data_IF_939759333378
#
_entry.id   IF_939759333378
#
_cell.length_a   1.000
_cell.length_b   1.000
_cell.length_c   1.000
_cell.angle_alpha   90.00
_cell.angle_beta   90.00
_cell.angle_gamma   90.00
#
_symmetry.space_group_name_H-M   'P 1'
#
loop_
_entity.id
_entity.type
_entity.pdbx_description
1 polymer ?
#
# COMPACT_ATOMS: atom_id res chain seq x y z
N UNK A 1 -34.55 -25.29 30.38
CA UNK A 1 -32.86 -24.97 29.69
C UNK A 1 -33.56 -23.48 28.43
N UNK A 2 -33.34 -22.69 28.72
CA UNK A 2 -33.44 -21.40 27.83
C UNK A 2 -32.32 -21.26 26.65
N UNK A 3 -32.80 -21.32 25.84
CA UNK A 3 -32.09 -21.44 24.24
C UNK A 3 -31.74 -19.36 24.32
N UNK A 4 -30.35 -19.33 24.94
CA UNK A 4 -29.77 -17.83 24.16
C UNK A 4 -29.92 -17.46 22.91
N UNK A 5 -31.07 -16.79 22.13
CA UNK A 5 -31.27 -16.05 21.31
C UNK A 5 -30.46 -14.77 21.46
N UNK A 6 -29.12 -15.41 20.03
CA UNK A 6 -27.75 -14.26 20.01
C UNK A 6 -28.80 -13.45 19.28
N UNK A 7 -28.61 -12.55 19.72
CA UNK A 7 -29.17 -10.85 19.04
C UNK A 7 -28.49 -10.77 18.12
N UNK A 8 -29.20 -11.28 16.63
CA UNK A 8 -29.04 -10.45 15.14
C UNK A 8 -28.60 -8.86 15.36
N UNK A 9 -27.61 -8.48 15.83
CA UNK A 9 -26.84 -6.86 15.78
C UNK A 9 -26.84 -6.43 14.43
N UNK A 10 -27.73 -5.94 14.00
CA UNK A 10 -28.12 -5.49 12.95
C UNK A 10 -26.76 -4.81 12.04
N UNK A 11 -26.82 -5.28 10.98
CA UNK A 11 -25.19 -5.08 10.24
C UNK A 11 -25.21 -3.72 9.83
N UNK A 12 -24.28 -2.81 10.32
CA UNK A 12 -24.29 -1.42 9.58
C UNK A 12 -24.61 -1.59 8.18
N UNK A 13 -24.72 -0.89 7.07
CA UNK A 13 -25.34 -0.42 6.01
C UNK A 13 -23.54 -0.45 5.71
N UNK A 14 -23.25 -1.01 4.50
CA UNK A 14 -22.00 -1.10 3.91
C UNK A 14 -21.54 -0.15 3.10
N UNK A 15 -20.88 1.01 3.81
CA UNK A 15 -20.13 2.02 3.18
C UNK A 15 -19.72 2.36 2.16
N UNK A 16 -20.28 3.18 0.80
CA UNK A 16 -19.31 2.59 -0.38
C UNK A 16 -17.70 2.95 -0.19
N UNK A 17 -17.11 2.11 -0.52
CA UNK A 17 -15.86 1.75 -0.17
C UNK A 17 -14.76 3.02 -0.71
N UNK A 18 -15.91 4.29 -1.42
CA UNK A 18 -14.75 5.05 -1.91
C UNK A 18 -15.32 6.50 -0.75
N UNK A 19 -16.31 6.00 -0.07
CA UNK A 19 -16.62 7.02 1.37
C UNK A 19 -15.14 6.88 1.75
N UNK A 20 -14.64 5.61 2.45
CA UNK A 20 -14.14 5.08 3.34
C UNK A 20 -12.55 6.02 2.99
N UNK A 21 -12.33 5.61 1.48
CA UNK A 21 -11.45 6.34 0.99
C UNK A 21 -10.77 8.10 1.19
N UNK A 22 -12.05 8.54 0.66
CA UNK A 22 -12.44 10.12 0.86
C UNK A 22 -12.01 10.12 2.08
N UNK A 23 -12.83 10.13 3.26
CA UNK A 23 -12.50 10.08 4.74
C UNK A 23 -11.34 9.70 5.11
N UNK A 24 -10.02 8.66 4.50
CA UNK A 24 -8.96 8.72 5.01
C UNK A 24 -7.69 10.10 4.71
N UNK A 25 -8.51 9.89 3.18
CA UNK A 25 -7.23 11.17 2.71
C UNK A 25 -8.09 12.40 3.02
N UNK A 26 -8.65 12.73 3.28
CA UNK A 26 -9.19 13.83 4.20
C UNK A 26 -8.31 13.98 5.69
N UNK A 27 -8.56 12.66 6.32
CA UNK A 27 -7.64 13.14 7.49
C UNK A 27 -5.79 12.73 7.09
N UNK A 28 -5.42 12.70 6.21
CA UNK A 28 -4.13 12.75 5.84
C UNK A 28 -3.96 14.44 4.95
N UNK A 29 -4.67 14.73 4.53
CA UNK A 29 -4.33 15.99 4.28
C UNK A 29 -4.21 16.66 5.35
N UNK A 30 -5.63 16.47 6.49
CA UNK A 30 -5.53 17.62 8.04
C UNK A 30 -4.00 17.24 8.22
N UNK A 31 -3.66 15.83 8.75
CA UNK A 31 -2.54 15.77 8.82
C UNK A 31 -1.60 16.29 8.48
N UNK A 32 -1.37 16.35 7.10
CA UNK A 32 -0.26 17.37 6.26
C UNK A 32 -0.37 18.78 6.13
N UNK A 33 -1.43 19.41 6.79
CA UNK A 33 -1.32 20.84 7.17
C UNK A 33 -1.10 21.31 8.50
N UNK A 34 -1.10 19.89 9.73
CA UNK A 34 -0.82 20.66 10.94
C UNK A 34 0.59 20.45 11.53
N UNK A 35 1.03 20.96 12.31
CA UNK A 35 2.12 20.77 13.38
C UNK A 35 2.22 20.53 14.96
N UNK A 36 0.84 20.19 15.24
CA UNK A 36 0.87 20.11 16.59
C UNK A 36 0.45 18.64 16.60
N UNK A 37 1.47 18.54 17.58
CA UNK A 37 1.34 16.55 17.80
C UNK A 37 0.32 16.23 18.94
N UNK A 38 -0.65 16.77 19.27
CA UNK A 38 -2.17 16.67 19.56
C UNK A 38 -3.06 16.05 19.10
N UNK A 39 -3.15 16.91 17.75
CA UNK A 39 -3.92 16.80 16.59
C UNK A 39 -3.36 15.54 15.75
N UNK A 40 -1.91 15.58 15.71
CA UNK A 40 -1.37 14.53 15.34
C UNK A 40 -2.21 12.56 15.73
N UNK A 41 -2.07 13.00 17.09
CA UNK A 41 -2.30 11.98 17.79
C UNK A 41 -4.05 11.67 17.96
N UNK A 42 -4.76 12.09 17.93
CA UNK A 42 -5.80 12.58 17.69
C UNK A 42 -6.32 11.87 16.74
N UNK A 43 -5.98 12.27 15.54
CA UNK A 43 -6.45 11.67 14.45
C UNK A 43 -5.89 9.99 14.15
N UNK A 44 -4.71 9.81 14.93
CA UNK A 44 -4.25 8.58 15.08
C UNK A 44 -5.36 7.64 16.07
N UNK A 45 -5.35 8.24 16.92
CA UNK A 45 -6.24 7.61 17.95
C UNK A 45 -8.23 6.92 17.53
N UNK A 46 -8.49 8.08 16.24
CA UNK A 46 -10.08 8.31 15.53
C UNK A 46 -9.75 7.19 14.68
N UNK A 47 -8.39 7.55 13.75
CA UNK A 47 -8.33 6.21 12.74
C UNK A 47 -8.46 4.99 13.31
N UNK A 48 -7.78 4.53 14.73
CA UNK A 48 -7.22 3.53 14.99
C UNK A 48 -8.70 3.16 15.88
N UNK A 49 -9.75 3.98 16.23
CA UNK A 49 -10.55 3.31 16.79
C UNK A 49 -11.74 3.20 15.74
N UNK A 50 -11.89 4.13 14.63
CA UNK A 50 -13.00 3.19 13.45
C UNK A 50 -12.63 1.84 12.74
N UNK A 51 -11.10 1.58 12.72
CA UNK A 51 -10.43 0.43 12.56
C UNK A 51 -11.37 -0.15 13.43
N UNK A 52 -10.89 -0.25 14.44
CA UNK A 52 -11.38 -1.29 15.45
C UNK A 52 -12.89 -1.84 15.33
N UNK A 53 -13.57 -0.18 15.58
CA UNK A 53 -15.17 -0.49 15.29
C UNK A 53 -16.02 -1.06 13.86
N UNK A 54 -14.82 -0.76 12.88
CA UNK A 54 -15.87 -0.82 11.56
C UNK A 54 -14.73 -2.32 10.48
N UNK A 55 -13.72 -2.66 11.25
CA UNK A 55 -12.75 -3.96 10.62
C UNK A 55 -13.86 -5.20 10.17
N UNK A 56 -13.87 -5.59 9.12
CA UNK A 56 -14.26 -6.89 9.01
C UNK A 56 -13.18 -7.81 9.32
N UNK A 57 -13.16 -9.07 9.88
CA UNK A 57 -12.37 -10.19 10.27
C UNK A 57 -11.71 -10.94 9.59
N UNK A 58 -11.42 -10.08 8.09
CA UNK A 58 -10.60 -11.08 7.30
C UNK A 58 -9.39 -10.41 7.23
N UNK A 59 -8.18 -11.03 6.55
CA UNK A 59 -7.09 -10.83 7.10
C UNK A 59 -6.33 -9.63 6.47
N UNK A 60 -7.24 -8.85 5.94
CA UNK A 60 -6.47 -7.39 5.54
C UNK A 60 -6.32 -6.25 6.56
N UNK A 61 -7.52 -6.75 8.18
CA UNK A 61 -7.46 -6.15 9.21
C UNK A 61 -6.12 -6.30 9.85
N UNK A 62 -5.09 -6.48 9.58
CA UNK A 62 -3.56 -6.78 9.79
C UNK A 62 -2.99 -5.29 8.82
N UNK A 63 -3.27 -5.25 8.23
CA UNK A 63 -2.93 -4.07 7.31
C UNK A 63 -2.85 -2.69 8.35
N UNK A 64 -3.57 -2.29 9.02
CA UNK A 64 -3.61 -1.10 9.49
C UNK A 64 -2.58 -1.26 10.56
N UNK A 65 -2.34 -2.08 11.75
CA UNK A 65 -0.97 -2.74 11.96
C UNK A 65 0.31 -2.43 11.46
N UNK A 66 0.74 -2.95 10.14
CA UNK A 66 1.21 -2.87 9.31
C UNK A 66 1.82 -1.70 9.09
N UNK A 67 1.03 -0.92 8.61
CA UNK A 67 1.48 0.72 8.66
C UNK A 67 1.42 1.53 9.70
N UNK A 68 1.09 1.08 10.88
CA UNK A 68 1.38 2.02 11.94
C UNK A 68 3.17 1.14 12.35
N UNK A 69 3.40 -0.31 12.38
CA UNK A 69 4.92 -0.08 12.70
C UNK A 69 5.50 0.51 11.74
N UNK A 70 4.93 0.58 10.03
CA UNK A 70 5.97 1.42 9.26
C UNK A 70 6.39 2.71 9.63
N UNK A 71 4.83 3.24 10.00
CA UNK A 71 4.95 4.99 10.52
C UNK A 71 6.08 4.83 11.52
N UNK A 72 5.77 4.02 12.90
CA UNK A 72 6.89 3.95 14.19
C UNK A 72 8.30 3.66 13.34
N UNK A 73 8.85 2.42 12.47
CA UNK A 73 9.92 2.98 12.43
C UNK A 73 10.45 3.89 11.51
N UNK A 74 9.83 4.57 10.38
CA UNK A 74 10.19 5.78 10.23
C UNK A 74 10.35 6.87 11.00
N UNK A 75 9.38 6.84 11.75
CA UNK A 75 9.79 8.06 13.22
C UNK A 75 10.93 7.47 13.89
N UNK A 76 11.28 6.20 14.34
CA UNK A 76 12.15 5.62 14.88
C UNK A 76 13.84 6.46 14.19
N UNK A 77 13.66 5.54 12.80
CA UNK A 77 14.84 6.22 11.55
C UNK A 77 14.76 7.82 12.38
N UNK A 78 13.91 8.94 11.99
CA UNK A 78 14.08 10.45 11.84
C UNK A 78 14.88 10.68 13.04
N UNK A 79 14.29 10.11 14.34
CA UNK A 79 14.78 10.48 15.42
C UNK A 79 16.13 10.04 15.58
N UNK A 80 17.19 8.89 15.20
CA UNK A 80 17.85 8.68 14.72
C UNK A 80 18.89 9.46 14.39
N UNK A 81 18.18 9.38 13.31
CA UNK A 81 19.06 10.41 12.08
C UNK A 81 19.09 12.18 12.87
N UNK A 82 18.29 12.32 13.56
CA UNK A 82 18.50 13.73 14.03
C UNK A 82 19.14 13.63 15.03
N UNK A 83 19.74 13.01 15.73
CA UNK A 83 20.39 12.61 16.82
C UNK A 83 21.71 12.09 16.51
N UNK A 84 21.90 11.32 15.21
CA UNK A 84 23.42 11.26 14.63
C UNK A 84 23.94 12.34 13.87
N UNK A 85 23.46 12.93 13.18
CA UNK A 85 23.40 14.27 12.09
C UNK A 85 23.72 15.38 13.25
N UNK A 86 23.11 15.57 14.25
CA UNK A 86 23.64 16.92 15.09
C UNK A 86 22.93 17.85 14.32
N UNK A 87 21.91 18.59 13.85
CA UNK A 87 22.01 19.71 13.48
C UNK A 87 21.81 20.72 14.34
N UNK A 88 22.58 21.52 14.11
CA UNK A 88 22.16 22.39 15.65
C UNK A 88 20.80 23.46 15.46
N UNK A 89 20.22 23.03 16.65
CA UNK A 89 19.24 24.08 16.62
C UNK A 89 19.49 24.53 18.25
N UNK A 90 19.52 26.06 18.37
CA UNK A 90 19.59 26.76 19.53
C UNK A 90 18.78 26.38 20.35
N UNK A 91 19.11 25.86 21.80
CA UNK A 91 17.90 25.87 22.59
C UNK A 91 18.61 25.01 23.60
N UNK A 92 17.85 24.05 24.96
CA UNK A 92 17.95 23.41 25.72
C UNK A 92 18.85 21.97 25.53
N UNK A 93 20.64 21.89 25.62
CA UNK A 93 20.87 21.14 25.22
C UNK A 93 20.53 20.14 26.59
N UNK A 94 20.27 18.47 25.52
CA UNK A 94 20.05 17.36 26.35
C UNK A 94 21.78 16.50 27.00
N UNK A 95 21.85 16.23 25.87
CA UNK A 95 23.77 15.49 25.65
C UNK A 95 24.62 15.98 24.29
N UNK A 96 25.35 16.20 24.25
CA UNK A 96 26.64 15.93 23.05
C UNK A 96 26.74 15.00 22.67
N UNK A 97 27.39 14.40 21.93
CA UNK A 97 27.57 13.56 20.95
C UNK A 97 29.29 13.81 20.21
N UNK A 98 30.00 12.70 20.16
CA UNK A 98 31.34 13.67 19.97
C UNK A 98 31.41 13.84 18.55
N UNK A 99 32.01 14.81 18.27
CA UNK A 99 31.94 15.40 17.17
C UNK A 99 32.60 14.74 15.97
N UNK A 100 32.65 14.14 14.70
CA UNK A 100 33.85 13.99 13.71
C UNK A 100 33.41 14.53 12.54
N UNK A 101 34.22 15.33 11.88
CA UNK A 101 34.02 16.03 10.75
C UNK A 101 34.56 15.13 9.25
N UNK A 102 32.95 15.40 8.60
CA UNK A 102 32.99 14.70 7.74
C UNK A 102 34.17 15.11 6.74
N UNK A 103 34.93 14.39 5.40
CA UNK A 103 35.51 14.71 4.45
C UNK A 103 34.38 15.50 3.63
N UNK A 104 35.58 16.55 2.73
CA UNK A 104 35.15 17.65 2.20
C UNK A 104 33.64 17.55 1.50
N UNK A 105 33.82 16.35 0.91
CA UNK A 105 32.61 16.02 0.18
C UNK A 105 31.26 16.16 0.79
N UNK A 106 31.54 16.22 2.08
CA UNK A 106 30.32 16.39 3.19
C UNK A 106 30.54 17.55 4.02
N UNK A 107 31.16 18.69 3.74
CA UNK A 107 31.49 19.59 4.45
C UNK A 107 30.32 21.14 5.13
N UNK A 108 29.42 20.05 5.00
CA UNK A 108 28.00 20.70 5.86
C UNK A 108 27.23 19.70 6.95
N UNK A 109 28.05 18.16 6.79
CA UNK A 109 27.10 17.79 8.09
C UNK A 109 27.66 17.06 9.05
N UNK A 110 28.11 17.60 10.35
CA UNK A 110 28.54 16.84 11.45
C UNK A 110 28.05 15.66 11.91
N UNK A 111 28.70 14.62 12.11
CA UNK A 111 28.67 13.33 12.15
C UNK A 111 28.61 13.77 14.29
N UNK A 112 27.43 13.57 15.05
CA UNK A 112 27.22 13.86 16.41
C UNK A 112 27.10 15.24 16.40
N UNK A 113 27.11 15.98 17.17
CA UNK A 113 27.18 17.20 18.04
C UNK A 113 26.40 17.43 19.45
N UNK A 114 25.62 18.54 19.55
CA UNK A 114 24.47 19.04 20.49
C UNK A 114 23.45 18.57 20.44
N UNK A 115 22.63 17.34 21.01
CA UNK A 115 21.55 17.24 20.91
C UNK A 115 20.36 18.34 21.43
N UNK A 116 19.98 18.68 21.11
CA UNK A 116 19.15 19.73 21.64
C UNK A 116 17.67 19.17 21.75
N UNK A 117 16.62 19.88 23.14
CA UNK A 117 15.50 19.53 23.24
C UNK A 117 14.32 19.55 22.40
N UNK A 118 14.53 20.93 21.62
CA UNK A 118 14.04 21.59 20.53
C UNK A 118 14.28 20.57 19.02
N UNK A 119 15.35 20.18 19.13
CA UNK A 119 15.41 19.50 17.55
C UNK A 119 14.74 17.95 17.75
N UNK A 120 14.96 17.39 18.99
CA UNK A 120 13.97 16.23 19.44
C UNK A 120 13.09 16.46 18.86
N UNK A 121 12.05 17.02 19.60
CA UNK A 121 10.64 17.66 19.58
C UNK A 121 10.46 17.95 18.12
N UNK A 122 10.81 18.55 17.28
CA UNK A 122 11.01 18.96 15.85
C UNK A 122 10.96 17.64 15.20
N UNK A 123 12.15 16.75 15.50
CA UNK A 123 12.20 15.58 14.54
C UNK A 123 10.86 14.46 14.89
N UNK A 124 10.83 14.20 15.94
CA UNK A 124 8.89 14.00 16.80
C UNK A 124 8.21 14.48 16.08
N UNK A 125 7.74 15.43 16.00
CA UNK A 125 6.73 16.04 15.24
C UNK A 125 6.31 15.54 14.21
N UNK A 126 7.50 15.64 13.41
CA UNK A 126 7.80 15.35 11.69
C UNK A 126 7.70 13.97 11.50
N UNK A 127 8.25 13.27 12.38
CA UNK A 127 8.55 11.73 12.12
C UNK A 127 6.68 11.54 12.57
N UNK A 128 6.17 11.74 13.74
CA UNK A 128 4.79 11.56 13.89
C UNK A 128 3.63 12.45 12.77
N UNK A 129 4.04 13.24 12.18
CA UNK A 129 2.95 13.98 10.72
C UNK A 129 3.21 12.39 9.65
N UNK A 130 4.47 11.87 9.66
CA UNK A 130 4.21 10.71 8.53
C UNK A 130 3.96 9.55 9.00
N UNK A 131 3.79 9.35 10.13
CA UNK A 131 3.48 8.03 11.11
C UNK A 131 2.04 8.34 10.86
N UNK A 132 1.34 9.38 11.03
CA UNK A 132 0.13 9.43 11.21
C UNK A 132 -0.42 9.99 9.72
N UNK A 133 0.09 10.13 8.67
CA UNK A 133 -0.17 9.73 7.02
C UNK A 133 -0.38 8.20 7.01
N UNK A 134 1.01 7.86 6.80
CA UNK A 134 0.54 5.90 6.89
C UNK A 134 -0.29 5.34 7.69
N UNK A 135 -0.65 5.82 8.86
CA UNK A 135 -1.70 5.35 9.49
C UNK A 135 -3.02 5.69 8.91
N UNK A 136 -3.28 6.82 8.30
CA UNK A 136 -4.73 7.32 7.11
C UNK A 136 -4.77 6.46 6.11
N UNK A 137 -3.66 5.80 5.71
CA UNK A 137 -3.68 4.82 4.52
C UNK A 137 -3.60 3.44 4.97
N UNK A 138 -3.36 2.90 5.63
CA UNK A 138 -3.85 1.91 6.47
C UNK A 138 -5.02 1.95 7.12
N UNK A 139 -5.41 2.45 7.21
CA UNK A 139 -7.03 2.82 8.15
C UNK A 139 -8.08 2.78 6.65
N UNK A 140 -7.22 3.05 5.46
CA UNK A 140 -8.44 3.37 4.15
C UNK A 140 -8.09 1.58 3.21
N UNK A 141 -6.74 0.91 3.69
CA UNK A 141 -6.94 -0.21 3.40
C UNK A 141 -7.60 -1.31 4.38
N UNK A 142 -7.41 -0.73 5.70
CA UNK A 142 -8.35 -1.88 6.42
C UNK A 142 -9.68 -1.51 6.28
N UNK A 143 -10.03 -0.55 5.92
CA UNK A 143 -11.77 -0.29 5.93
C UNK A 143 -12.77 -0.70 4.22
N UNK A 144 -11.40 -0.30 3.11
CA UNK A 144 -12.12 -0.49 2.18
C UNK A 144 -10.80 -0.86 1.63
N UNK A 145 -10.97 -2.27 0.35
CA UNK A 145 -10.54 -3.08 -0.34
C UNK A 145 -10.04 -2.38 -1.15
N UNK A 146 -9.15 -2.12 -1.79
CA UNK A 146 -8.70 -1.25 -3.30
C UNK A 146 -9.91 -2.17 -4.36
N UNK A 147 -9.73 -3.49 -4.44
CA UNK A 147 -10.13 -3.93 -5.42
C UNK A 147 -11.89 -3.73 -5.36
N UNK A 148 -12.60 -3.59 -4.46
CA UNK A 148 -13.67 -3.42 -4.03
C UNK A 148 -14.41 -1.46 -4.76
N UNK A 149 -13.16 -0.79 -4.43
CA UNK A 149 -12.67 0.50 -4.73
C UNK A 149 -12.98 0.67 -6.73
N UNK A 150 -12.18 -0.12 -7.07
CA UNK A 150 -12.35 -0.50 -8.75
C UNK A 150 -13.75 -0.71 -9.41
N UNK A 151 -14.03 -1.88 -8.34
CA UNK A 151 -15.16 -2.22 -8.51
C UNK A 151 -16.38 -1.84 -8.72
N UNK A 152 -16.41 -0.59 -7.84
CA UNK A 152 -17.55 0.46 -7.66
C UNK A 152 -16.94 1.83 -8.46
N UNK A 153 -16.16 1.75 -9.36
CA UNK A 153 -16.42 3.24 -9.71
C UNK A 153 -17.17 3.80 -11.42
N UNK A 154 -17.69 4.47 -10.87
CA UNK A 154 -18.56 4.84 -11.87
C UNK A 154 -18.17 4.36 -13.83
N UNK A 155 -19.11 4.27 -14.42
CA UNK A 155 -18.99 4.09 -15.81
C UNK A 155 -17.95 5.00 -16.48
N UNK A 156 -17.78 5.94 -16.56
CA UNK A 156 -16.55 7.09 -16.71
C UNK A 156 -15.23 6.95 -16.97
N UNK A 157 -15.02 5.58 -15.98
CA UNK A 157 -13.65 5.30 -16.02
C UNK A 157 -13.35 3.67 -16.06
N UNK A 158 -14.71 3.37 -16.98
CA UNK A 158 -14.97 1.73 -17.23
C UNK A 158 -13.70 1.22 -17.66
N UNK A 159 -12.59 1.79 -18.75
CA UNK A 159 -12.09 1.22 -19.02
C UNK A 159 -10.71 0.74 -18.51
N UNK A 160 -10.50 1.67 -17.44
CA UNK A 160 -9.39 2.32 -16.46
C UNK A 160 -9.96 0.50 -15.67
N UNK A 161 -11.18 0.76 -15.16
CA UNK A 161 -11.38 -0.01 -14.00
C UNK A 161 -11.61 -1.82 -14.34
N UNK A 162 -12.04 -1.99 -15.77
CA UNK A 162 -11.53 -3.04 -16.68
C UNK A 162 -10.51 -3.43 -16.54
N UNK A 163 -9.46 -2.53 -16.95
CA UNK A 163 -7.64 -2.90 -17.17
C UNK A 163 -7.59 -3.28 -16.05
N UNK A 164 -8.03 -2.76 -14.68
CA UNK A 164 -7.21 -3.07 -13.09
C UNK A 164 -7.84 -4.48 -12.28
N UNK A 165 -8.86 -4.20 -12.78
CA UNK A 165 -10.05 -5.52 -12.08
C UNK A 165 -9.28 -6.87 -12.91
N UNK A 166 -8.72 -6.76 -14.34
CA UNK A 166 -8.62 -7.91 -15.02
C UNK A 166 -6.88 -8.53 -14.28
N UNK A 167 -6.16 -7.30 -13.93
CA UNK A 167 -4.66 -7.33 -13.65
C UNK A 167 -5.06 -7.84 -12.44
N UNK A 168 -6.47 -7.58 -11.64
CA UNK A 168 -6.26 -7.80 -10.29
C UNK A 168 -6.56 -9.54 -10.07
N UNK A 169 -7.36 -9.88 -11.11
CA UNK A 169 -7.68 -11.31 -11.05
C UNK A 169 -6.79 -11.91 -11.87
N UNK A 170 -6.27 -11.79 -12.57
CA UNK A 170 -4.56 -12.36 -12.71
C UNK A 170 -3.74 -12.51 -12.12
N UNK A 171 -3.45 -11.78 -11.13
CA UNK A 171 -2.72 -12.11 -9.45
C UNK A 171 -2.87 -13.13 -8.73
N UNK A 172 -4.05 -13.80 -8.34
CA UNK A 172 -3.77 -15.03 -7.56
C UNK A 172 -2.97 -16.34 -8.59
N UNK A 173 -3.59 -16.33 -9.35
CA UNK A 173 -3.10 -17.50 -10.68
C UNK A 173 -1.43 -17.44 -11.01
N UNK A 174 -0.91 -15.95 -10.95
CA UNK A 174 0.20 -15.88 -11.28
C UNK A 174 1.22 -16.36 -9.97
N UNK A 175 0.75 -16.27 -8.65
CA UNK A 175 1.04 -16.40 -7.09
C UNK A 175 1.33 -18.22 -7.26
N UNK A 176 -0.12 -18.92 -8.12
CA UNK A 176 -0.08 -20.36 -7.83
C UNK A 176 0.91 -20.67 -9.02
N UNK A 177 0.82 -19.93 -9.73
CA UNK A 177 2.10 -20.75 -10.93
C UNK A 177 3.45 -20.51 -10.14
N UNK A 178 3.78 -19.04 -9.71
CA UNK A 178 5.04 -19.31 -8.73
C UNK A 178 5.60 -20.67 -8.24
N UNK A 179 4.71 -20.79 -7.43
CA UNK A 179 4.60 -21.74 -5.90
C UNK A 179 4.70 -22.86 -6.35
N UNK A 180 4.09 -22.97 -7.82
CA UNK A 180 4.20 -24.44 -8.25
C UNK A 180 5.71 -24.85 -8.72
N UNK A 181 6.26 -23.71 -9.73
CA UNK A 181 7.62 -23.58 -9.42
C UNK A 181 8.28 -23.75 -8.88
N UNK A 182 8.17 -23.12 -7.85
CA UNK A 182 9.14 -22.82 -6.65
C UNK A 182 9.21 -24.63 -6.10
N UNK A 183 8.12 -25.23 -5.78
CA UNK A 183 7.85 -26.52 -5.13
C UNK A 183 8.49 -27.67 -5.98
N UNK A 184 8.11 -27.59 -7.13
CA UNK A 184 9.12 -28.50 -8.48
C UNK A 184 10.71 -28.41 -8.36
N UNK A 185 11.25 -27.01 -8.01
CA UNK A 185 12.49 -26.23 -8.05
C UNK A 185 13.13 -27.27 -6.64
N UNK A 186 12.31 -27.05 -5.22
CA UNK A 186 12.73 -27.51 -4.41
C UNK A 186 12.86 -29.11 -4.01
N UNK A 187 12.26 -29.91 -4.84
CA UNK A 187 12.07 -30.88 -4.75
C UNK A 187 13.19 -31.62 -6.03
N UNK A 188 13.94 -30.77 -6.81
CA UNK A 188 14.92 -30.75 -7.81
C UNK A 188 16.32 -30.45 -6.92
N UNK A 189 16.53 -29.83 -5.78
CA UNK A 189 17.80 -29.55 -5.13
C UNK A 189 18.40 -28.21 -5.61
N UNK A 190 17.73 -27.19 -6.42
CA UNK A 190 18.05 -26.24 -6.90
C UNK A 190 17.96 -25.02 -6.11
N UNK A 191 19.10 -24.14 -5.86
CA UNK A 191 18.89 -23.49 -4.87
C UNK A 191 18.27 -21.76 -5.58
N UNK A 192 17.19 -21.78 -4.30
CA UNK A 192 15.57 -20.68 -4.81
C UNK A 192 16.24 -19.25 -4.70
N UNK A 193 17.57 -19.24 -4.15
CA UNK A 193 18.26 -17.72 -3.94
C UNK A 193 19.17 -17.19 -5.03
N UNK A 194 19.18 -16.10 -5.79
CA UNK A 194 19.94 -15.28 -6.77
C UNK A 194 19.24 -15.10 -7.79
N UNK A 195 20.02 -14.11 -8.62
CA UNK A 195 19.63 -12.93 -10.22
C UNK A 195 19.18 -14.65 -11.09
N UNK A 196 20.03 -15.38 -11.15
CA UNK A 196 19.65 -16.54 -12.01
C UNK A 196 18.40 -17.70 -11.81
N UNK A 197 18.25 -17.23 -10.22
CA UNK A 197 17.23 -17.95 -9.99
C UNK A 197 15.63 -17.30 -10.33
N UNK A 198 15.61 -16.01 -10.40
CA UNK A 198 15.02 -14.98 -11.27
C UNK A 198 14.46 -15.69 -12.57
N UNK A 199 15.40 -15.40 -13.31
CA UNK A 199 15.58 -16.07 -14.87
C UNK A 199 15.13 -17.22 -15.29
N UNK A 200 15.00 -17.78 -14.24
CA UNK A 200 14.55 -19.88 -14.28
C UNK A 200 13.26 -19.93 -13.97
N UNK A 201 12.44 -19.05 -13.05
CA UNK A 201 11.39 -18.52 -12.84
C UNK A 201 10.19 -18.09 -14.61
N UNK A 202 11.82 -16.97 -14.37
CA UNK A 202 10.67 -16.04 -15.22
C UNK A 202 10.18 -16.83 -16.86
N UNK A 203 11.36 -17.05 -17.40
CA UNK A 203 11.25 -17.69 -18.53
C UNK A 203 10.05 -19.03 -18.95
N UNK A 204 10.13 -20.09 -18.09
CA UNK A 204 8.68 -20.75 -17.96
C UNK A 204 7.06 -20.27 -17.75
N UNK A 205 7.14 -19.06 -17.07
CA UNK A 205 5.93 -18.18 -16.96
C UNK A 205 5.49 -17.50 -18.14
N UNK A 206 6.60 -16.89 -18.70
CA UNK A 206 6.41 -15.96 -19.65
C UNK A 206 5.78 -17.17 -21.03
N UNK A 207 6.81 -18.12 -20.76
CA UNK A 207 6.20 -19.62 -21.84
C UNK A 207 4.93 -19.58 -22.00
N UNK A 208 4.10 -19.84 -20.78
CA UNK A 208 2.81 -20.12 -20.30
C UNK A 208 2.07 -19.02 -20.43
N UNK A 209 2.14 -18.40 -19.99
CA UNK A 209 1.76 -16.72 -20.69
C UNK A 209 1.16 -16.49 -21.99
N UNK A 210 2.51 -16.81 -22.60
CA UNK A 210 2.79 -16.47 -24.02
C UNK A 210 1.44 -17.61 -25.02
N UNK A 211 1.76 -18.62 -24.17
CA UNK A 211 0.89 -19.98 -25.26
C UNK A 211 -0.33 -19.73 -24.59
N UNK A 212 -0.67 -19.52 -23.34
CA UNK A 212 -2.25 -18.85 -23.49
C UNK A 212 -3.10 -17.63 -23.94
N UNK A 213 -1.98 -16.87 -24.10
CA UNK A 213 -2.80 -15.53 -25.10
C UNK A 213 -2.83 -16.00 -26.68
N UNK A 214 -1.78 -17.04 -27.21
CA UNK A 214 -1.92 -17.31 -28.54
C UNK A 214 -3.21 -18.64 -28.32
N UNK A 215 -3.81 -19.15 -27.65
CA UNK A 215 -4.75 -19.54 -27.66
C UNK A 215 -6.02 -19.16 -27.52
N UNK A 216 -5.58 -17.62 -26.53
CA UNK A 216 -7.17 -16.62 -26.99
C UNK A 216 -7.25 -15.98 -27.97
N UNK A 217 -6.61 -15.48 -28.38
CA UNK A 217 -6.45 -15.07 -29.80
C UNK A 217 -6.72 -15.96 -30.85
N UNK A 218 -6.36 -16.97 -30.95
CA UNK A 218 -7.20 -18.22 -32.07
C UNK A 218 -8.60 -18.60 -31.61
N UNK A 219 -9.10 -18.23 -30.14
CA UNK A 219 -10.15 -18.24 -30.27
C UNK A 219 -11.02 -17.08 -30.27
N UNK A 220 -10.51 -16.09 -30.17
CA UNK A 220 -11.13 -14.53 -30.96
C UNK A 220 -11.36 -14.24 -32.44
N UNK A 221 -9.87 -15.04 -32.87
CA UNK A 221 -10.27 -14.94 -34.30
C UNK A 221 -11.46 -16.29 -34.64
N UNK A 222 -11.21 -17.12 -34.16
CA UNK A 222 -12.53 -18.21 -34.74
C UNK A 222 -13.94 -17.88 -34.22
N UNK A 223 -14.24 -16.60 -33.53
CA UNK A 223 -15.42 -16.41 -33.62
C UNK A 223 -15.33 -14.90 -33.99
N UNK A 224 -14.83 -14.59 -34.96
CA UNK A 224 -14.59 -13.14 -35.94
C UNK A 224 -14.25 -12.07 -35.28
N UNK A 225 -13.86 -12.32 -33.85
CA UNK A 225 -13.43 -10.61 -33.71
C UNK A 225 -12.14 -10.18 -34.35
N UNK A 226 -12.51 -8.67 -34.62
CA UNK A 226 -11.52 -8.09 -35.62
C UNK A 226 -11.90 -8.11 -37.03
N UNK A 227 -12.46 -9.01 -37.40
CA UNK A 227 -13.44 -8.47 -38.85
C UNK A 227 -14.12 -7.59 -38.69
N UNK A 228 -13.70 -5.92 -38.88
CA UNK A 228 -14.36 -4.66 -39.25
C UNK A 228 -15.62 -5.06 -40.35
N UNK A 229 -16.61 -5.75 -40.45
CA UNK A 229 -17.44 -5.56 -42.03
C UNK A 229 -17.15 -3.98 -42.40
N UNK A 230 -16.65 -4.38 -43.35
CA UNK A 230 -16.93 -3.34 -44.37
C UNK A 230 -18.83 -3.44 -44.62
N UNK A 231 -18.91 -2.64 -43.87
CA UNK A 231 -20.55 -2.10 -44.33
C UNK A 231 -20.99 -1.77 -45.15
N UNK A 232 -21.16 -2.56 -46.70
CA UNK A 232 -21.46 -1.79 -48.16
C UNK A 232 -22.11 -0.51 -47.78
N UNK A 233 -21.66 0.47 -48.70
CA UNK A 233 -22.64 2.12 -48.61
C UNK A 233 -24.32 1.90 -48.92
N UNK A 234 -24.75 0.71 -49.83
CA UNK A 234 -25.92 0.35 -50.07
C UNK A 234 -27.10 -0.03 -48.42
N UNK A 235 -26.64 0.29 -47.75
CA UNK A 235 -27.12 -0.42 -46.23
C UNK A 235 -27.55 0.93 -45.43
N UNK A 236 -26.63 2.26 -46.23
CA UNK A 236 -26.88 3.20 -44.84
C UNK A 236 -27.33 3.91 -45.84
N UNK A 237 -28.31 3.96 -46.59
CA UNK A 237 -29.76 4.32 -47.23
C UNK A 237 -31.29 3.45 -47.03
N UNK A 238 -31.42 3.55 -45.55
CA UNK A 238 -32.47 2.79 -45.83
C UNK A 238 -33.42 2.95 -43.98
#
# INVERSE_FOLDING_TARGET
MAERSTRSGRLPRQLHPGAWWLWALGLAVVASRTWNPLLLLLVLVVAGYVVVARRTDAPWARSYALFLKLGLTVLTIRLVFQVVLGVPQGGTLLFTLPSADLPDWAAGVTLGGPVTLESVIAAATDGLRLATILGCIGAANALANPKRLLASMPAALYEIGVAVVVALSFAPSLVGSVQRVRAARRLRGRPDRGLRSILSVALPVLEDALERSLSLAAAMDSRGYGRRAEVPASTRRA
#
